data_IF_937587369074
#
_entry.id   IF_937587369074
#
_cell.length_a   1.000
_cell.length_b   1.000
_cell.length_c   1.000
_cell.angle_alpha   90.00
_cell.angle_beta   90.00
_cell.angle_gamma   90.00
#
_symmetry.space_group_name_H-M   'P 1'
#
loop_
_entity.id
_entity.type
_entity.pdbx_description
1 polymer ?
#
# COMPACT_ATOMS: atom_id res chain seq x y z
N UNK A 1 -1.49 10.50 -10.84
CA UNK A 1 -0.17 10.23 -10.08
C UNK A 1 -0.73 9.08 -9.07
N UNK A 2 0.58 8.20 -8.73
CA UNK A 2 0.27 6.44 -8.30
C UNK A 2 -0.67 6.06 -8.10
N UNK A 3 -1.37 5.53 -8.92
CA UNK A 3 -2.78 4.63 -8.68
C UNK A 3 -2.65 3.60 -7.84
N UNK A 4 -1.99 3.43 -7.21
CA UNK A 4 -1.92 2.23 -6.13
C UNK A 4 -2.72 1.42 -5.18
N UNK A 5 -3.87 2.84 -4.45
CA UNK A 5 -4.24 2.54 -3.58
C UNK A 5 -5.72 3.41 -4.49
N UNK A 6 -6.92 2.35 -4.10
CA UNK A 6 -8.44 3.16 -5.29
C UNK A 6 -8.78 3.77 -3.97
N UNK A 7 -10.33 3.96 -4.27
CA UNK A 7 -11.58 4.04 -3.80
C UNK A 7 -12.27 3.28 -3.10
N UNK A 8 -11.87 2.15 -3.61
CA UNK A 8 -12.20 1.10 -3.27
C UNK A 8 -11.08 0.62 -2.59
N UNK A 9 -12.29 -0.54 -1.23
CA UNK A 9 -11.24 -0.81 -0.37
C UNK A 9 -10.41 -2.33 -0.77
N UNK A 10 -9.02 -2.39 -0.64
CA UNK A 10 -7.87 -3.22 -1.05
C UNK A 10 -7.37 -3.58 0.27
N UNK A 11 -7.24 -4.84 0.16
CA UNK A 11 -6.27 -5.54 1.13
C UNK A 11 -4.34 -5.00 0.86
N UNK A 12 -3.72 -5.19 2.15
CA UNK A 12 -2.62 -4.88 2.58
C UNK A 12 -2.01 -5.96 1.10
N UNK A 13 -2.25 -7.49 0.88
CA UNK A 13 -1.77 -8.08 0.27
C UNK A 13 -1.85 -7.13 -1.54
N UNK A 14 -3.52 -7.12 -2.01
CA UNK A 14 -3.31 -6.13 -3.37
C UNK A 14 -2.76 -4.82 -3.30
N UNK A 15 -2.33 -4.50 -2.59
CA UNK A 15 -1.40 -2.95 -2.32
C UNK A 15 -0.54 -3.25 -2.40
N UNK A 16 0.85 -4.02 -1.94
CA UNK A 16 1.98 -4.51 -1.81
C UNK A 16 2.19 -4.63 -3.30
N UNK A 17 1.07 -5.72 -4.10
CA UNK A 17 1.01 -6.32 -5.33
C UNK A 17 1.39 -5.60 -6.50
N UNK A 18 0.33 -4.17 -5.90
CA UNK A 18 -0.16 -2.96 -7.13
C UNK A 18 1.06 -2.36 -7.15
N UNK A 19 1.58 -2.18 -6.09
CA UNK A 19 3.14 -0.97 -5.44
C UNK A 19 4.25 -1.73 -6.20
N UNK A 20 4.30 -3.00 -6.06
CA UNK A 20 5.85 -3.65 -6.52
C UNK A 20 5.66 -3.42 -8.26
N UNK A 21 4.97 -3.55 -8.83
CA UNK A 21 5.06 -2.88 -10.53
C UNK A 21 5.64 -1.57 -10.72
N UNK A 22 5.64 -0.51 -9.66
CA UNK A 22 6.20 0.47 -9.36
C UNK A 22 7.66 0.79 -9.06
N UNK A 23 7.68 -0.52 -8.27
CA UNK A 23 8.98 -0.49 -7.24
C UNK A 23 10.33 0.00 -8.31
N UNK A 24 11.38 0.65 -8.05
CA UNK A 24 12.66 0.66 -9.00
C UNK A 24 13.58 -0.62 -8.81
N UNK A 25 13.81 -1.06 -9.75
CA UNK A 25 14.87 -2.71 -9.07
C UNK A 25 16.28 -2.90 -8.60
N UNK A 26 16.95 -1.70 -8.47
CA UNK A 26 18.05 -1.46 -7.73
C UNK A 26 18.10 -1.21 -6.26
N UNK A 27 17.11 -0.71 -6.13
CA UNK A 27 16.29 -0.53 -4.41
C UNK A 27 15.51 -1.71 -3.80
N UNK A 28 15.08 -2.00 -4.62
CA UNK A 28 14.01 -3.51 -4.34
C UNK A 28 13.82 -4.62 -5.75
N UNK A 29 15.34 -4.83 -5.61
CA UNK A 29 15.27 -6.43 -7.05
C UNK A 29 13.84 -6.90 -6.55
N UNK A 30 13.21 -7.33 -7.60
CA UNK A 30 11.58 -8.04 -7.58
C UNK A 30 11.03 -7.57 -6.71
N UNK A 31 10.97 -6.42 -5.79
CA UNK A 31 10.03 -6.35 -5.01
C UNK A 31 10.27 -6.87 -3.73
N UNK A 32 11.69 -7.36 -3.77
CA UNK A 32 12.29 -8.15 -2.77
C UNK A 32 11.93 -6.98 -1.23
N UNK A 33 12.01 -7.63 0.34
CA UNK A 33 11.98 -6.48 0.92
C UNK A 33 11.04 -5.50 1.24
N UNK A 34 10.42 -5.10 0.41
CA UNK A 34 9.34 -4.07 0.05
C UNK A 34 8.03 -4.13 1.35
N UNK A 35 8.05 -5.11 1.83
CA UNK A 35 6.79 -5.29 2.48
C UNK A 35 6.99 -3.79 3.94
N UNK A 36 8.15 -4.18 4.35
CA UNK A 36 8.51 -3.40 5.61
C UNK A 36 8.21 -1.45 5.01
N UNK A 37 9.09 -1.45 4.09
CA UNK A 37 8.56 -0.24 3.64
C UNK A 37 7.07 0.01 3.55
N UNK A 38 6.28 -0.34 2.39
CA UNK A 38 5.06 -0.66 2.10
C UNK A 38 4.48 0.07 3.54
N UNK A 39 4.39 -0.90 4.27
CA UNK A 39 4.10 -0.71 5.40
C UNK A 39 3.68 0.56 6.51
N UNK A 40 5.08 1.12 6.59
CA UNK A 40 5.26 2.78 7.13
C UNK A 40 4.91 3.49 6.09
N UNK A 41 4.82 2.98 4.75
CA UNK A 41 4.40 4.50 4.10
C UNK A 41 2.70 4.08 3.95
N UNK A 42 1.81 2.97 4.11
CA UNK A 42 0.92 3.21 4.51
C UNK A 42 0.58 3.22 5.95
N UNK A 43 1.25 3.64 7.20
CA UNK A 43 0.57 3.81 8.26
C UNK A 43 1.21 5.78 8.41
N UNK A 44 1.66 6.25 7.12
CA UNK A 44 2.13 7.25 6.98
C UNK A 44 1.11 8.21 6.35
N UNK A 45 0.30 6.91 5.44
CA UNK A 45 -0.84 8.19 4.92
C UNK A 45 -1.91 7.72 5.60
N UNK A 46 -2.40 7.22 6.52
CA UNK A 46 -3.25 6.70 7.41
C UNK A 46 -3.04 7.99 8.66
N UNK A 47 -2.29 8.30 9.03
CA UNK A 47 -1.57 9.50 9.76
C UNK A 47 -1.88 10.83 9.33
N UNK A 48 -1.95 11.05 7.59
CA UNK A 48 -2.09 12.01 6.82
C UNK A 48 -3.70 11.77 6.85
N UNK A 49 -4.26 11.19 6.89
CA UNK A 49 -5.55 11.19 6.38
C UNK A 49 -5.85 10.50 4.91
N UNK A 50 -4.66 10.35 4.30
CA UNK A 50 -4.97 9.86 3.14
C UNK A 50 -5.62 8.50 2.36
N UNK A 51 -5.16 7.85 3.61
CA UNK A 51 -5.82 6.27 3.41
C UNK A 51 -7.23 6.37 4.68
N UNK A 52 -8.15 5.77 4.34
CA UNK A 52 -8.98 5.17 5.90
C UNK A 52 -8.73 3.71 5.70
N UNK A 53 -8.20 3.29 6.99
CA UNK A 53 -8.37 1.87 7.62
C UNK A 53 -9.79 1.71 7.93
N UNK A 54 -10.45 0.13 7.08
CA UNK A 54 -11.48 -0.25 7.15
C UNK A 54 -11.40 -1.57 8.39
N UNK A 55 -12.58 -1.72 9.14
CA UNK A 55 -12.62 -2.82 10.47
C UNK A 55 -12.76 -3.87 9.67
N UNK A 56 -11.83 -4.93 9.30
CA UNK A 56 -12.61 -5.68 8.30
C UNK A 56 -11.19 -6.94 8.47
N UNK A 57 -12.17 -8.13 8.15
CA UNK A 57 -10.87 -9.10 8.26
C UNK A 57 -10.75 -10.10 7.09
N UNK A 58 -9.69 -9.95 6.52
CA UNK A 58 -8.58 -9.19 6.42
C UNK A 58 -8.42 -7.75 6.54
N UNK A 59 -7.68 -7.18 7.27
CA UNK A 59 -7.98 -5.55 7.06
C UNK A 59 -8.12 -5.04 5.77
N UNK A 60 -8.31 -3.61 5.52
CA UNK A 60 -8.27 -3.23 3.85
C UNK A 60 -8.46 -1.69 4.20
N UNK A 61 -7.97 -0.81 2.82
CA UNK A 61 -7.72 0.39 3.17
C UNK A 61 -8.47 1.20 1.68
N UNK A 62 -8.88 2.67 1.96
CA UNK A 62 -8.95 3.24 0.46
C UNK A 62 -8.62 4.44 0.22
N UNK A 63 -8.26 5.08 -0.01
CA UNK A 63 -8.26 6.60 -0.33
C UNK A 63 -9.76 7.22 0.20
N UNK A 64 -9.21 8.45 1.04
CA UNK A 64 -10.41 8.85 2.46
C UNK A 64 -11.02 10.08 1.25
#
# INVERSE_FOLDING_TARGET
MLKVVSDAPMSAAEIKEAASSHLPDDLFPGGATSGWWAKCVQLDLEAKGVLVRHQTKPLRWSLA
#
